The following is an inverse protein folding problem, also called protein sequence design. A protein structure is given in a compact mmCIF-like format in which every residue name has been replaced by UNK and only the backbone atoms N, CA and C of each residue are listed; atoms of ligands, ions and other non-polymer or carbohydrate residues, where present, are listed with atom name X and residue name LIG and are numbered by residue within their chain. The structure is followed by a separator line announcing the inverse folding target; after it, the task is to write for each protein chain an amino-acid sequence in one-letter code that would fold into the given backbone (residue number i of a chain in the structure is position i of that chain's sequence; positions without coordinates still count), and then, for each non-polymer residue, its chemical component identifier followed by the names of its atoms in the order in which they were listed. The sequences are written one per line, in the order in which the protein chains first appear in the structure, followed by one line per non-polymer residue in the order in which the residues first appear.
data_IF_921295627816
#
_entry.id   IF_921295627816
#
_cell.length_a   1.000
_cell.length_b   1.000
_cell.length_c   1.000
_cell.angle_alpha   90.00
_cell.angle_beta   90.00
_cell.angle_gamma   90.00
#
_symmetry.space_group_name_H-M   'P 1'
#
loop_
_entity.id
_entity.type
_entity.pdbx_description
1 polymer ?
#
# COMPACT_ATOMS: atom_id res chain seq x y z
N UNK A 1 3.46 -23.22 4.75
CA UNK A 1 2.41 -22.07 5.36
C UNK A 1 2.12 -20.91 4.87
N UNK A 2 1.16 -20.46 5.04
CA UNK A 2 0.68 -19.11 3.99
C UNK A 2 1.52 -17.92 5.16
N UNK A 3 2.15 -17.26 4.63
CA UNK A 3 2.74 -15.59 4.92
C UNK A 3 1.61 -14.98 5.74
N UNK A 4 1.94 -14.19 6.51
CA UNK A 4 0.63 -12.79 7.40
C UNK A 4 1.78 -11.80 7.46
N UNK A 5 0.96 -10.73 7.46
CA UNK A 5 1.39 -8.91 6.99
C UNK A 5 1.33 -8.84 8.74
N UNK A 6 2.84 -9.02 9.38
CA UNK A 6 2.67 -8.73 10.54
C UNK A 6 2.71 -7.02 11.09
N UNK A 7 3.28 -6.27 10.32
CA UNK A 7 3.43 -4.74 10.63
C UNK A 7 2.96 -3.98 9.30
N UNK A 8 1.97 -3.14 9.49
CA UNK A 8 1.69 -2.17 7.77
C UNK A 8 1.32 -0.81 8.76
N UNK A 9 2.52 0.33 7.73
CA UNK A 9 1.92 1.66 8.42
C UNK A 9 0.04 2.17 7.77
N UNK A 10 -0.18 3.15 8.40
CA UNK A 10 -1.19 3.88 8.12
C UNK A 10 -0.66 5.06 6.62
N UNK A 11 -1.98 5.29 6.02
CA UNK A 11 -2.04 6.57 5.45
C UNK A 11 -2.47 7.81 6.36
N UNK A 12 -1.45 9.01 6.01
CA UNK A 12 -1.53 10.10 6.62
C UNK A 12 -2.27 11.03 5.52
N UNK A 13 -3.30 11.45 6.23
CA UNK A 13 -4.31 12.42 4.81
C UNK A 13 -4.91 13.24 5.64
N UNK A 14 -5.21 14.28 5.22
CA UNK A 14 -6.64 15.42 5.33
C UNK A 14 -7.37 15.31 5.25
N UNK A 15 -8.04 14.43 3.89
CA UNK A 15 -9.26 13.66 4.02
C UNK A 15 -9.33 12.48 2.93
N UNK A 16 -9.94 11.97 2.53
CA UNK A 16 -10.02 10.89 1.63
C UNK A 16 -9.26 11.32 0.46
N UNK A 17 -7.89 10.48 -0.02
CA UNK A 17 -7.64 10.96 -1.57
C UNK A 17 -7.03 12.51 -1.61
N UNK A 18 -6.51 12.93 -0.04
CA UNK A 18 -5.61 14.33 -0.20
C UNK A 18 -4.77 14.22 1.26
N UNK A 19 -3.60 12.89 0.29
CA UNK A 19 -2.18 13.12 1.47
C UNK A 19 -2.00 14.08 2.06
N UNK A 20 -0.94 13.55 3.26
CA UNK A 20 -0.23 14.84 3.81
C UNK A 20 0.86 14.57 2.82
N UNK A 21 1.92 15.65 2.71
CA UNK A 21 2.47 15.86 1.43
C UNK A 21 3.56 16.88 1.78
N UNK A 22 4.94 16.90 1.18
CA UNK A 22 5.73 17.79 1.54
C UNK A 22 5.52 19.05 -0.08
N UNK A 23 5.48 20.07 0.28
CA UNK A 23 5.10 20.99 -0.64
C UNK A 23 6.37 21.95 -1.07
N UNK A 24 6.70 22.84 -1.93
CA UNK A 24 7.15 24.00 -2.36
C UNK A 24 6.67 24.91 -1.21
N UNK A 25 4.92 25.02 -1.31
CA UNK A 25 4.36 25.78 -0.51
C UNK A 25 4.40 25.80 0.61
N UNK A 26 3.70 26.82 1.45
CA UNK A 26 3.84 26.85 2.97
C UNK A 26 2.52 26.33 3.76
N UNK A 27 1.80 25.54 2.69
CA UNK A 27 0.72 25.24 3.23
C UNK A 27 1.01 23.41 3.62
N UNK A 28 2.21 23.38 2.79
CA UNK A 28 2.25 21.65 2.97
C UNK A 28 2.94 21.30 4.15
N UNK A 29 3.21 20.06 4.49
CA UNK A 29 3.43 19.18 5.73
C UNK A 29 5.01 19.30 5.48
N UNK A 30 5.63 19.35 6.79
CA UNK A 30 7.10 19.20 7.31
C UNK A 30 7.68 17.67 7.49
N UNK A 31 9.11 17.65 7.93
CA UNK A 31 9.22 16.65 8.37
C UNK A 31 8.99 16.09 9.96
N UNK A 32 8.03 17.22 10.36
CA UNK A 32 7.92 17.44 12.37
C UNK A 32 6.07 16.55 12.40
N UNK A 33 5.69 16.38 10.98
CA UNK A 33 4.54 16.06 10.38
C UNK A 33 4.24 14.12 10.36
N UNK A 34 5.26 13.64 9.85
CA UNK A 34 5.93 12.61 9.91
C UNK A 34 5.89 11.28 10.28
N UNK A 35 4.90 10.31 10.08
CA UNK A 35 5.07 9.18 10.92
C UNK A 35 6.41 8.49 11.16
N UNK A 36 7.16 8.45 12.33
CA UNK A 36 8.55 7.89 12.98
C UNK A 36 8.37 6.79 13.10
N UNK A 37 8.78 5.69 13.19
CA UNK A 37 8.33 4.15 13.77
C UNK A 37 9.54 3.21 13.65
N UNK A 38 9.81 2.10 13.99
CA UNK A 38 11.31 0.82 14.04
C UNK A 38 9.79 0.23 14.57
N UNK A 39 10.32 -0.86 13.63
CA UNK A 39 9.99 -2.55 13.66
C UNK A 39 11.58 -3.90 13.54
N UNK A 40 11.70 -4.80 14.68
CA UNK A 40 12.32 -5.15 14.77
C UNK A 40 12.58 -6.45 13.34
N UNK A 41 13.29 -7.07 12.60
CA UNK A 41 12.92 -7.49 11.82
C UNK A 41 13.73 -8.98 11.84
N UNK A 42 13.47 -9.85 11.18
CA UNK A 42 14.50 -11.23 11.50
C UNK A 42 15.00 -11.60 9.95
N UNK A 43 15.94 -12.58 9.82
CA UNK A 43 15.93 -13.11 8.42
C UNK A 43 15.41 -14.16 7.90
N UNK A 44 14.94 -13.72 6.66
CA UNK A 44 13.71 -14.23 5.60
C UNK A 44 12.32 -13.08 5.79
N UNK A 45 12.42 -12.49 6.42
CA UNK A 45 11.14 -11.59 6.23
C UNK A 45 11.11 -10.32 5.07
N UNK A 46 10.00 -10.13 4.64
CA UNK A 46 9.82 -9.97 2.80
C UNK A 46 9.50 -8.46 3.64
N UNK A 47 9.80 -7.22 2.89
CA UNK A 47 9.43 -6.21 3.13
C UNK A 47 9.05 -5.62 1.83
N UNK A 48 7.44 -5.10 1.43
CA UNK A 48 6.61 -4.24 0.54
C UNK A 48 6.60 -3.19 0.85
N UNK A 49 7.09 -1.89 0.00
CA UNK A 49 6.73 -0.70 0.06
C UNK A 49 6.66 -0.36 -1.18
N UNK A 50 5.74 0.64 -1.73
CA UNK A 50 5.11 1.40 -2.71
C UNK A 50 4.02 2.63 -2.59
N UNK A 51 3.93 3.44 -3.66
CA UNK A 51 3.09 4.37 -3.46
C UNK A 51 1.54 4.13 -3.26
N UNK A 52 0.43 5.17 -3.40
CA UNK A 52 -0.66 4.87 -2.89
C UNK A 52 -1.66 3.72 -3.88
N UNK A 53 -0.69 4.50 -5.32
CA UNK A 53 -1.53 3.73 -6.73
C UNK A 53 -1.03 2.16 -6.66
N UNK A 54 -0.13 1.30 -5.97
CA UNK A 54 0.05 0.19 -5.74
C UNK A 54 -1.22 -0.66 -4.39
N UNK A 55 -1.21 -0.01 -3.23
CA UNK A 55 -2.19 -0.37 -2.18
C UNK A 55 -3.49 -0.41 -2.08
N UNK A 56 -3.94 0.80 -3.06
CA UNK A 56 -5.30 1.49 -3.77
C UNK A 56 -5.76 0.23 -4.78
N UNK A 57 -5.00 -0.81 -5.16
CA UNK A 57 -5.31 -1.33 -6.21
C UNK A 57 -4.99 -3.09 -5.48
N UNK A 58 -4.40 -3.35 -4.34
CA UNK A 58 -3.89 -4.73 -4.28
C UNK A 58 -4.68 -4.82 -3.08
N UNK A 59 -4.56 -5.89 -2.53
CA UNK A 59 -4.98 -6.66 -1.03
C UNK A 59 -3.81 -7.39 -0.32
N UNK A 60 -3.52 -7.25 1.07
CA UNK A 60 -2.69 -8.05 1.61
C UNK A 60 -2.74 -9.35 1.37
N UNK A 61 -3.66 -10.32 0.88
CA UNK A 61 -3.66 -11.61 0.78
C UNK A 61 -3.14 -11.76 -0.46
N UNK A 62 -3.48 -10.92 -1.58
CA UNK A 62 -2.65 -10.79 -3.01
C UNK A 62 -1.39 -11.07 -3.23
N UNK A 63 -0.94 -10.02 -2.39
CA UNK A 63 0.99 -9.35 -1.21
C UNK A 63 1.34 -10.83 -1.00
N UNK A 64 0.51 -11.49 -0.11
CA UNK A 64 0.82 -12.34 0.33
C UNK A 64 1.37 -13.73 -0.51
N UNK A 65 0.09 -13.70 -1.46
CA UNK A 65 0.11 -14.73 -2.33
C UNK A 65 1.55 -14.94 -3.75
N UNK A 66 1.41 -13.83 -4.59
CA UNK A 66 2.96 -13.40 -4.46
C UNK A 66 4.18 -13.53 -4.48
N UNK A 67 4.35 -13.13 -2.93
CA UNK A 67 5.91 -13.75 -2.82
C UNK A 67 6.15 -14.59 -2.45
N UNK A 68 4.60 -15.27 -1.82
CA UNK A 68 4.72 -16.83 -1.65
C UNK A 68 5.06 -17.89 -2.79
N UNK A 69 5.19 -17.89 -4.28
CA UNK A 69 5.20 -17.94 -5.27
C UNK A 69 6.30 -17.62 -6.12
N UNK A 70 6.83 -16.25 -5.56
CA UNK A 70 8.07 -15.33 -5.97
C UNK A 70 8.94 -16.57 -5.79
N UNK A 71 10.16 -16.39 -6.93
CA UNK A 71 11.35 -16.92 -6.57
C UNK A 71 12.71 -16.23 -6.06
N UNK A 72 11.97 -14.70 -6.39
CA UNK A 72 13.46 -13.66 -6.10
C UNK A 72 12.63 -12.35 -6.01
N UNK A 73 13.22 -11.67 -5.24
CA UNK A 73 12.67 -10.22 -5.21
C UNK A 73 12.22 -9.53 -6.54
N UNK A 74 13.32 -9.73 -7.63
CA UNK A 74 12.90 -9.11 -8.54
C UNK A 74 11.72 -9.40 -9.54
N UNK A 75 11.35 -10.61 -9.42
CA UNK A 75 10.49 -10.90 -9.79
C UNK A 75 8.73 -11.11 -9.06
N UNK A 76 9.43 -11.16 -8.15
CA UNK A 76 7.89 -10.60 -6.83
C UNK A 76 7.84 -9.09 -7.00
N UNK A 77 8.71 -8.18 -7.00
CA UNK A 77 8.19 -7.20 -7.43
C UNK A 77 7.65 -6.87 -8.74
N UNK A 78 8.31 -6.82 -10.04
CA UNK A 78 7.68 -7.06 -11.41
C UNK A 78 5.99 -7.49 -11.35
N UNK A 79 5.82 -8.72 -10.54
CA UNK A 79 4.57 -9.56 -10.50
C UNK A 79 3.66 -8.47 -9.64
N UNK A 80 3.84 -8.10 -8.05
CA UNK A 80 3.25 -7.67 -7.43
C UNK A 80 2.43 -6.02 -8.44
N UNK A 81 3.33 -5.32 -9.16
CA UNK A 81 3.31 -4.04 -10.09
C UNK A 81 2.11 -4.35 -11.01
N UNK A 82 2.69 -4.83 -11.60
CA UNK A 82 2.02 -5.86 -12.89
C UNK A 82 0.07 -6.19 -12.79
N UNK A 83 -0.14 -7.04 -11.39
CA UNK A 83 -0.88 -7.27 -10.50
C UNK A 83 -1.74 -5.86 -10.30
N UNK A 84 -0.99 -5.12 -9.60
CA UNK A 84 -1.99 -3.98 -8.55
C UNK A 84 -2.05 -2.98 -10.37
N UNK A 85 -1.33 -2.94 -11.04
CA UNK A 85 -1.53 -2.23 -12.71
C UNK A 85 -3.13 -2.59 -13.42
N UNK A 86 -2.95 -4.01 -13.24
CA UNK A 86 -3.96 -5.01 -13.78
C UNK A 86 -5.46 -4.61 -13.10
N UNK A 87 -5.49 -4.55 -11.74
CA UNK A 87 -6.39 -3.74 -10.83
C UNK A 87 -6.70 -2.45 -11.36
N UNK A 88 -5.87 -1.80 -11.16
CA UNK A 88 -5.93 -0.21 -11.35
C UNK A 88 -7.13 0.36 -12.77
N UNK A 89 -7.23 -0.61 -14.20
CA UNK A 89 -8.27 -0.09 -15.23
C UNK A 89 -8.98 -1.71 -15.54
N UNK A 90 -9.27 -1.72 -14.48
CA UNK A 90 -10.03 -3.16 -14.35
C UNK A 90 -11.50 -2.15 -13.62
N UNK A 91 -12.35 -1.69 -14.25
CA UNK A 91 -13.53 -1.20 -13.47
C UNK A 91 -14.34 -1.67 -13.07
N UNK A 92 -14.06 -3.34 -12.81
CA UNK A 92 -14.97 -4.49 -12.64
C UNK A 92 -14.43 -4.66 -10.81
N UNK A 93 -13.04 -4.39 -10.59
CA UNK A 93 -12.57 -4.70 -9.65
C UNK A 93 -12.81 -3.73 -8.31
N UNK A 94 -13.20 -4.25 -7.42
CA UNK A 94 -13.90 -3.53 -6.13
C UNK A 94 -13.14 -3.06 -5.67
N UNK A 95 -11.37 -2.22 -5.98
CA UNK A 95 -10.60 -2.02 -5.13
C UNK A 95 -10.81 -1.95 -3.91
N UNK A 96 -9.11 -1.55 -2.86
CA UNK A 96 -9.20 -1.25 -2.11
C UNK A 96 -9.92 0.04 -1.22
N UNK A 97 -9.14 0.95 -2.68
CA UNK A 97 -9.67 2.24 -2.58
C UNK A 97 -10.91 2.24 -2.77
N UNK A 98 -11.71 1.72 -3.94
CA UNK A 98 -13.15 1.68 -3.58
C UNK A 98 -13.87 1.16 -2.89
N UNK A 99 -13.67 0.50 -1.60
CA UNK A 99 -14.18 0.26 -0.82
C UNK A 99 -14.07 0.93 0.21
N UNK A 100 -13.02 1.48 0.21
CA UNK A 100 -12.41 2.78 1.56
C UNK A 100 -13.57 3.85 1.49
N UNK A 101 -13.61 4.30 -0.16
CA UNK A 101 -14.57 5.45 -0.74
C UNK A 101 -15.66 5.57 -0.10
N UNK A 102 -16.59 4.46 -0.60
CA UNK A 102 -17.76 3.86 0.01
C UNK A 102 -17.70 3.81 1.91
N UNK A 103 -16.98 3.44 2.27
CA UNK A 103 -16.88 3.38 3.94
C UNK A 103 -16.84 4.77 4.07
N UNK A 104 -16.32 5.81 3.89
CA UNK A 104 -16.53 7.41 4.11
C UNK A 104 -17.42 8.26 3.64
N UNK A 105 -18.71 7.37 3.45
CA UNK A 105 -19.49 8.17 2.80
C UNK A 105 -20.81 7.54 3.87
N UNK A 106 -20.91 8.24 4.82
CA UNK A 106 -21.56 7.87 6.06
C UNK A 106 -22.76 8.91 5.52
N UNK A 107 -24.04 8.79 5.48
CA UNK A 107 -25.38 9.21 5.67
C UNK A 107 -25.72 9.72 6.95
#
# INVERSE_FOLDING_TARGET
MLGQVMFSTCPQEHYFDCPYQISSEEAGQTYQDALVCSVNLMEGDMIVSGSDGFFDNIFDQEIISVISESPGVDEAAKTLAELARKHSVDVTFDSPYSMEARSRVRY
#
